data_IF_756788225903
#
_entry.id   IF_756788225903
#
_cell.length_a   1.000
_cell.length_b   1.000
_cell.length_c   1.000
_cell.angle_alpha   90.00
_cell.angle_beta   90.00
_cell.angle_gamma   90.00
#
_symmetry.space_group_name_H-M   'P 1'
#
loop_
_entity.id
_entity.type
_entity.pdbx_description
1 polymer ?
#
# COMPACT_ATOMS: atom_id res chain seq x y z
N UNK A 1 26.32 -15.74 9.03
CA UNK A 1 25.02 -16.03 8.56
C UNK A 1 24.16 -14.82 7.72
N UNK A 2 24.01 -15.21 6.78
CA UNK A 2 23.12 -14.29 5.50
C UNK A 2 21.73 -14.71 6.74
N UNK A 3 21.55 -13.64 7.48
CA UNK A 3 19.96 -13.56 8.58
C UNK A 3 18.65 -13.75 7.68
N UNK A 4 18.16 -15.15 8.11
CA UNK A 4 16.95 -15.37 6.96
C UNK A 4 15.69 -14.42 7.69
N UNK A 5 15.01 -13.48 6.30
CA UNK A 5 14.44 -12.14 6.40
C UNK A 5 12.90 -13.25 6.36
N UNK A 6 12.01 -12.88 6.80
CA UNK A 6 10.63 -14.02 6.63
C UNK A 6 9.58 -12.50 6.10
N UNK A 7 9.15 -12.83 4.69
CA UNK A 7 8.54 -11.91 3.94
C UNK A 7 7.33 -12.62 3.49
N UNK A 8 6.01 -11.64 3.78
CA UNK A 8 4.84 -11.93 3.65
C UNK A 8 4.58 -11.24 2.26
N UNK A 9 4.01 -11.88 1.41
CA UNK A 9 3.58 -11.53 0.26
C UNK A 9 1.86 -11.47 -0.41
N UNK A 10 1.47 -10.47 -0.80
CA UNK A 10 0.46 -10.18 -0.35
C UNK A 10 0.04 -9.93 -1.85
N UNK A 11 -0.69 -10.75 -2.82
CA UNK A 11 -0.53 -10.71 -4.47
C UNK A 11 -1.86 -9.71 -4.77
N UNK A 12 -3.00 -10.24 -4.38
CA UNK A 12 -4.08 -8.77 -4.09
C UNK A 12 -4.89 -9.98 -5.49
N UNK A 13 -5.40 -8.44 -6.31
CA UNK A 13 -6.02 -8.40 -7.81
C UNK A 13 -5.67 -7.17 -8.79
N UNK A 14 -6.42 -8.23 -10.11
CA UNK A 14 -5.82 -7.73 -10.93
C UNK A 14 -4.27 -8.46 -11.70
N UNK A 15 -3.41 -7.55 -12.06
CA UNK A 15 -2.31 -7.69 -12.52
C UNK A 15 -1.54 -8.56 -11.33
N UNK A 16 -1.49 -8.05 -10.19
CA UNK A 16 -1.12 -8.51 -8.97
C UNK A 16 -0.05 -9.68 -9.01
N UNK A 17 -1.13 -10.64 -8.99
CA UNK A 17 -0.78 -12.20 -8.72
C UNK A 17 0.45 -12.55 -10.05
N UNK A 18 0.48 -11.85 -11.39
CA UNK A 18 1.81 -11.96 -12.47
C UNK A 18 2.88 -11.21 -12.24
N UNK A 19 2.55 -10.22 -11.73
CA UNK A 19 3.58 -9.43 -11.07
C UNK A 19 4.52 -9.52 -9.79
N UNK A 20 3.40 -10.32 -9.32
CA UNK A 20 4.26 -10.54 -8.14
C UNK A 20 4.80 -11.94 -7.86
N UNK A 21 4.41 -13.08 -9.06
CA UNK A 21 5.05 -14.30 -9.63
C UNK A 21 6.38 -13.71 -10.22
N UNK A 22 6.64 -13.05 -10.88
CA UNK A 22 8.11 -12.00 -11.38
C UNK A 22 9.09 -11.60 -9.77
N UNK A 23 8.10 -11.20 -9.52
CA UNK A 23 8.96 -10.80 -7.95
C UNK A 23 9.34 -12.11 -7.06
N UNK A 24 8.62 -12.63 -7.17
CA UNK A 24 9.23 -14.71 -6.46
C UNK A 24 10.46 -15.23 -6.66
N UNK A 25 9.90 -14.55 -8.83
CA UNK A 25 11.38 -15.18 -9.27
C UNK A 25 12.76 -14.23 -9.04
N UNK A 26 12.90 -13.25 -8.95
CA UNK A 26 13.79 -12.52 -8.93
C UNK A 26 14.67 -12.85 -7.11
N UNK A 27 13.63 -13.03 -6.21
CA UNK A 27 13.67 -13.65 -4.95
C UNK A 27 14.41 -14.46 -4.74
N UNK A 28 13.90 -15.65 -5.74
CA UNK A 28 14.51 -17.17 -5.63
C UNK A 28 15.80 -16.70 -6.41
N UNK A 29 16.29 -16.08 -7.65
CA UNK A 29 17.56 -16.05 -7.72
C UNK A 29 18.23 -15.36 -7.47
N UNK A 30 18.36 -14.57 -6.05
CA UNK A 30 18.90 -13.77 -5.03
C UNK A 30 19.29 -14.99 -3.97
N UNK A 31 18.25 -16.65 -3.73
CA UNK A 31 18.77 -17.41 -3.06
C UNK A 31 19.46 -17.99 -3.57
N UNK A 32 19.52 -18.10 -5.07
CA UNK A 32 20.31 -19.77 -5.56
C UNK A 32 21.44 -19.08 -5.69
N UNK A 33 21.88 -17.57 -5.84
CA UNK A 33 23.14 -17.15 -5.91
C UNK A 33 24.09 -16.48 -4.68
N UNK A 34 22.92 -17.15 -3.54
CA UNK A 34 23.65 -16.92 -1.75
C UNK A 34 23.94 -15.74 -1.40
N UNK A 35 22.98 -14.70 -2.39
CA UNK A 35 23.05 -13.20 -1.96
C UNK A 35 22.50 -13.03 -1.13
N UNK A 36 20.98 -13.38 -0.84
CA UNK A 36 20.33 -13.33 0.04
C UNK A 36 19.34 -14.60 0.69
N UNK A 37 18.73 -14.84 1.65
CA UNK A 37 18.11 -15.35 2.11
C UNK A 37 16.37 -15.07 2.94
N UNK A 38 15.49 -15.93 2.22
CA UNK A 38 14.42 -15.62 2.62
C UNK A 38 13.57 -16.85 2.96
N UNK A 39 12.78 -16.39 4.06
CA UNK A 39 10.94 -17.31 4.11
C UNK A 39 9.94 -16.55 3.73
N UNK A 40 9.61 -16.94 2.94
CA UNK A 40 8.40 -16.58 1.69
C UNK A 40 6.84 -16.94 2.35
N UNK A 41 5.76 -16.17 2.48
CA UNK A 41 4.69 -16.99 2.82
C UNK A 41 4.23 -15.94 1.84
N UNK A 42 2.74 -16.52 1.40
CA UNK A 42 1.45 -15.70 0.67
C UNK A 42 0.52 -15.82 1.57
N UNK A 43 -0.40 -15.01 1.24
CA UNK A 43 -2.14 -14.57 1.91
C UNK A 43 -2.65 -13.93 0.98
N UNK A 44 -4.50 -13.69 1.16
CA UNK A 44 -5.22 -13.03 0.54
C UNK A 44 -5.44 -11.75 1.01
N UNK A 45 -5.10 -10.84 0.11
CA UNK A 45 -5.90 -9.39 0.30
C UNK A 45 -6.58 -8.60 -0.55
N UNK A 46 -7.22 -7.51 -0.41
CA UNK A 46 -8.37 -7.15 -1.59
C UNK A 46 -9.21 -7.80 -1.63
N UNK A 47 -9.70 -7.78 -3.31
CA UNK A 47 -10.70 -8.26 -3.66
C UNK A 47 -10.87 -10.10 -3.73
N UNK A 48 -9.42 -10.40 -4.05
CA UNK A 48 -9.14 -12.06 -3.38
C UNK A 48 -9.63 -12.12 -2.25
N UNK A 49 -9.15 -11.66 -1.04
CA UNK A 49 -9.63 -11.97 0.02
C UNK A 49 -11.72 -11.61 0.43
N UNK A 50 -11.89 -10.82 -0.33
CA UNK A 50 -13.17 -10.40 -0.06
C UNK A 50 -14.37 -11.09 -1.14
N UNK A 51 -14.27 -12.25 -1.84
CA UNK A 51 -14.49 -13.73 -3.04
C UNK A 51 -14.35 -14.80 -2.11
N UNK A 52 -13.21 -14.68 -1.39
CA UNK A 52 -13.05 -16.08 -0.21
C UNK A 52 -13.59 -16.03 1.23
N UNK A 53 -13.43 -14.88 1.93
CA UNK A 53 -13.58 -14.53 3.00
C UNK A 53 -15.18 -13.70 3.22
N UNK A 54 -15.34 -13.15 2.96
CA UNK A 54 -16.49 -11.48 2.45
C UNK A 54 -15.26 -10.54 3.43
N UNK A 55 -14.45 -10.56 3.66
CA UNK A 55 -13.84 -9.38 4.05
C UNK A 55 -12.40 -9.15 3.50
N UNK A 56 -11.84 -7.81 3.13
CA UNK A 56 -10.77 -7.08 2.01
C UNK A 56 -9.60 -8.05 2.66
N UNK A 57 -9.41 -8.01 4.42
CA UNK A 57 -8.04 -8.86 4.46
C UNK A 57 -8.45 -9.63 5.72
N UNK A 58 -8.09 -10.75 6.38
CA UNK A 58 -8.33 -11.47 7.44
C UNK A 58 -7.60 -11.11 8.77
N UNK A 59 -8.08 -11.03 10.00
CA UNK A 59 -7.57 -11.20 11.29
C UNK A 59 -6.23 -11.61 11.32
N UNK A 60 -6.18 -12.85 10.69
CA UNK A 60 -4.95 -14.07 10.66
C UNK A 60 -4.06 -13.13 9.82
N UNK A 61 -4.22 -12.78 8.36
CA UNK A 61 -3.49 -12.24 7.40
C UNK A 61 -2.82 -11.21 8.46
N UNK A 62 -3.56 -10.47 9.11
CA UNK A 62 -3.04 -8.79 9.68
C UNK A 62 -2.18 -9.56 10.69
N UNK A 63 -2.54 -10.63 11.44
CA UNK A 63 -1.20 -11.07 12.65
C UNK A 63 -0.15 -11.55 11.93
N UNK A 64 -0.54 -12.50 10.58
CA UNK A 64 0.74 -12.33 10.03
C UNK A 64 2.20 -11.41 9.40
N UNK A 65 1.45 -10.42 8.97
CA UNK A 65 1.91 -9.07 8.24
C UNK A 65 2.65 -8.22 9.46
N UNK A 66 1.93 -8.71 10.74
CA UNK A 66 2.60 -7.77 12.21
C UNK A 66 3.61 -8.85 12.43
N UNK A 67 3.58 -10.19 12.40
CA UNK A 67 4.56 -10.86 12.46
C UNK A 67 6.15 -11.61 11.62
N UNK A 68 6.09 -10.37 10.25
CA UNK A 68 7.04 -10.54 8.96
C UNK A 68 8.27 -9.65 9.20
N UNK A 69 9.46 -9.84 8.72
CA UNK A 69 10.19 -8.60 8.77
C UNK A 69 9.91 -7.36 7.65
N UNK A 70 8.51 -8.20 6.51
CA UNK A 70 8.78 -7.21 5.41
C UNK A 70 7.08 -7.74 4.96
N UNK A 71 6.52 -6.88 3.90
CA UNK A 71 5.50 -7.30 3.80
C UNK A 71 5.49 -6.33 2.05
N UNK A 72 5.71 -7.44 1.13
CA UNK A 72 5.43 -7.40 -0.49
C UNK A 72 4.13 -7.49 -0.70
N UNK A 73 3.70 -6.57 -1.44
CA UNK A 73 1.99 -5.64 -1.74
C UNK A 73 1.99 -5.95 -3.18
N UNK A 74 0.99 -6.49 -3.56
CA UNK A 74 0.99 -6.57 -5.20
C UNK A 74 0.17 -5.17 -5.64
N UNK A 75 -0.93 -5.65 -6.37
CA UNK A 75 -1.99 -4.62 -6.27
C UNK A 75 -3.75 -5.15 -5.65
N UNK A 76 -4.60 -3.69 -5.57
CA UNK A 76 -6.05 -4.44 -4.71
C UNK A 76 -6.54 -3.59 -5.70
N UNK A 77 -8.21 -3.54 -5.93
CA UNK A 77 -9.40 -3.25 -6.39
C UNK A 77 -9.92 -4.10 -7.61
N UNK A 78 -10.73 -3.62 -8.71
CA UNK A 78 -11.58 -4.41 -9.69
C UNK A 78 -12.58 -3.68 -9.90
N UNK A 79 -13.18 -3.18 -10.86
CA UNK A 79 -14.48 -2.59 -11.42
C UNK A 79 -15.87 -3.33 -10.64
N UNK A 80 -15.62 -5.08 -10.53
CA UNK A 80 -16.35 -6.10 -9.97
C UNK A 80 -17.08 -5.73 -8.35
N UNK A 81 -15.54 -4.54 -7.80
CA UNK A 81 -15.96 -4.60 -6.18
C UNK A 81 -16.54 -3.01 -6.21
N UNK A 82 -16.64 -2.19 -7.06
CA UNK A 82 -17.42 -0.74 -7.12
C UNK A 82 -18.43 -0.37 -6.57
N UNK A 83 -19.35 -1.57 -6.26
CA UNK A 83 -20.48 -1.40 -5.96
C UNK A 83 -20.55 -2.15 -4.26
N UNK A 84 -19.72 -2.49 -3.90
CA UNK A 84 -19.47 -2.57 -2.67
C UNK A 84 -19.41 -1.81 -1.52
N UNK A 85 -19.66 -1.69 -0.06
CA UNK A 85 -19.47 -0.25 0.85
C UNK A 85 -18.55 -0.36 1.05
N UNK A 86 -17.86 0.58 1.78
CA UNK A 86 -16.62 1.44 1.80
C UNK A 86 -15.60 0.42 2.78
N UNK A 87 -15.93 -0.11 4.01
CA UNK A 87 -15.58 -0.91 4.94
C UNK A 87 -15.25 -2.12 4.28
N UNK A 88 -15.63 -3.05 3.33
CA UNK A 88 -15.46 -4.39 2.77
C UNK A 88 -14.78 -4.21 0.98
N UNK A 89 -14.39 -2.87 0.85
CA UNK A 89 -13.90 -2.43 -0.64
C UNK A 89 -12.44 -3.11 -0.50
N UNK A 90 -11.90 -3.82 -1.50
CA UNK A 90 -10.48 -3.99 -1.23
C UNK A 90 -9.56 -2.68 -0.74
N UNK A 91 -9.62 -1.83 -1.09
CA UNK A 91 -8.87 -0.58 -0.47
C UNK A 91 -8.81 -0.34 0.97
N UNK A 92 -10.06 -0.90 1.78
CA UNK A 92 -10.32 -0.76 2.87
C UNK A 92 -8.68 -2.00 4.31
N UNK A 93 -7.74 -3.05 2.70
CA UNK A 93 -7.19 -3.53 3.61
C UNK A 93 -5.79 -3.11 3.46
N UNK A 94 -5.91 -2.33 2.35
CA UNK A 94 -4.77 -1.42 2.05
C UNK A 94 -4.64 -0.37 3.07
N UNK A 95 -5.70 0.43 3.76
CA UNK A 95 -5.93 1.46 4.69
C UNK A 95 -5.20 0.66 6.20
N UNK A 96 -6.01 -0.35 6.27
CA UNK A 96 -5.95 -1.09 7.36
C UNK A 96 -4.38 -1.54 7.89
N UNK A 97 -3.57 -2.42 6.55
CA UNK A 97 -2.06 -1.86 6.41
C UNK A 97 -1.53 -1.16 6.83
N UNK A 98 -1.58 -0.27 6.46
CA UNK A 98 -0.71 1.21 6.33
C UNK A 98 -0.52 1.21 8.01
N UNK A 99 -1.45 1.61 8.74
CA UNK A 99 -2.38 2.42 10.02
C UNK A 99 -1.94 1.23 10.98
N UNK A 100 -2.22 -0.11 10.88
CA UNK A 100 -1.90 -1.04 11.78
C UNK A 100 0.04 -1.74 11.92
N UNK A 101 0.27 -1.80 10.70
CA UNK A 101 1.96 -2.06 10.45
C UNK A 101 2.29 -0.45 10.82
N UNK A 102 1.76 0.81 11.07
CA UNK A 102 2.56 1.95 11.96
C UNK A 102 3.60 2.75 10.32
N UNK A 103 3.48 2.10 9.17
CA UNK A 103 3.91 2.44 8.38
C UNK A 103 3.75 4.25 7.89
N UNK A 104 3.90 4.84 8.58
CA UNK A 104 3.66 6.47 8.17
C UNK A 104 4.43 7.30 6.87
N UNK A 105 5.98 6.42 6.76
CA UNK A 105 6.49 7.23 5.72
C UNK A 105 6.27 6.27 4.54
N UNK A 106 6.12 7.05 3.17
CA UNK A 106 5.84 6.42 2.22
C UNK A 106 6.63 7.51 1.31
N UNK A 107 7.66 6.60 0.92
CA UNK A 107 8.25 6.73 -0.11
C UNK A 107 8.50 7.01 -1.57
N UNK A 108 8.36 7.54 -2.15
CA UNK A 108 8.32 7.32 -3.42
C UNK A 108 9.01 8.09 -4.72
N UNK A 109 9.79 7.03 -5.19
CA UNK A 109 11.04 7.96 -5.88
C UNK A 109 10.30 8.06 -7.48
N UNK A 110 10.31 9.33 -7.80
CA UNK A 110 10.25 9.46 -9.01
C UNK A 110 11.67 9.59 -9.91
N UNK A 111 11.98 8.85 -10.82
CA UNK A 111 12.99 9.13 -11.91
C UNK A 111 12.63 8.91 -13.17
N UNK A 112 13.38 10.00 -13.46
CA UNK A 112 12.93 9.67 -15.34
C UNK A 112 14.49 8.86 -15.78
N UNK A 113 14.03 7.71 -16.87
CA UNK A 113 15.39 7.00 -17.29
C UNK A 113 15.81 7.48 -18.50
N UNK A 114 16.83 7.95 -18.73
CA UNK A 114 17.13 8.38 -20.30
C UNK A 114 16.64 7.75 -21.38
N UNK A 115 16.76 6.09 -21.38
CA UNK A 115 16.00 5.43 -22.48
C UNK A 115 14.49 5.20 -22.58
N UNK A 116 13.41 5.92 -21.26
CA UNK A 116 12.26 6.52 -21.35
C UNK A 116 11.60 7.48 -20.98
N UNK A 117 12.86 8.77 -21.74
CA UNK A 117 12.08 9.78 -21.40
C UNK A 117 10.76 10.65 -22.45
N UNK A 118 10.98 9.87 -23.86
CA UNK A 118 10.10 10.60 -24.59
C UNK A 118 8.43 9.11 -24.29
N UNK A 119 8.36 8.54 -23.39
CA UNK A 119 7.36 7.94 -22.71
C UNK A 119 6.88 9.43 -21.70
N UNK A 120 7.28 9.85 -21.52
CA UNK A 120 7.03 11.14 -20.52
C UNK A 120 5.89 11.96 -21.64
N UNK A 121 4.71 12.63 -20.87
CA UNK A 121 3.76 13.41 -21.77
C UNK A 121 4.92 14.92 -21.68
N UNK A 122 5.78 15.31 -21.43
CA UNK A 122 6.61 16.90 -21.02
C UNK A 122 7.31 16.62 -21.49
N UNK A 123 8.27 17.96 -22.03
CA UNK A 123 8.96 18.22 -23.45
C UNK A 123 10.33 17.49 -22.68
N UNK A 124 11.29 16.49 -23.92
CA UNK A 124 12.43 15.52 -23.18
C UNK A 124 13.43 16.79 -22.23
N UNK A 125 13.71 17.89 -22.59
CA UNK A 125 14.61 19.05 -22.10
C UNK A 125 14.19 19.62 -20.52
N UNK A 126 12.67 18.94 -19.97
CA UNK A 126 12.30 19.28 -19.23
C UNK A 126 12.44 18.51 -18.12
N UNK A 127 12.28 17.46 -18.42
CA UNK A 127 12.05 16.09 -17.90
C UNK A 127 13.80 14.99 -17.09
N UNK A 128 14.39 15.62 -18.62
CA UNK A 128 15.48 14.76 -18.64
C UNK A 128 16.72 15.00 -17.26
N UNK A 129 16.84 14.27 -16.84
CA UNK A 129 17.79 14.02 -15.22
C UNK A 129 16.73 14.10 -13.75
N UNK A 130 15.85 14.17 -14.25
CA UNK A 130 14.83 14.26 -13.25
C UNK A 130 14.45 12.89 -12.03
N UNK A 131 15.18 13.25 -10.54
CA UNK A 131 14.89 12.27 -10.08
C UNK A 131 14.91 12.48 -8.88
N UNK A 132 13.80 12.48 -7.88
CA UNK A 132 13.10 13.25 -6.87
C UNK A 132 12.72 12.46 -5.91
N UNK A 133 12.53 12.58 -4.42
CA UNK A 133 12.05 11.69 -3.73
C UNK A 133 10.48 11.94 -3.53
N UNK A 134 9.77 11.84 -3.04
CA UNK A 134 8.49 12.12 -2.46
C UNK A 134 8.31 11.39 -1.19
N UNK A 135 8.72 12.25 0.04
CA UNK A 135 8.39 11.51 1.26
C UNK A 135 7.07 12.18 1.66
N UNK A 136 5.88 11.11 2.10
CA UNK A 136 4.95 11.37 2.29
C UNK A 136 3.98 10.65 3.72
N UNK A 137 3.13 11.70 4.36
CA UNK A 137 2.94 10.89 5.64
C UNK A 137 1.71 10.16 4.95
N UNK A 138 0.81 9.11 5.92
CA UNK A 138 0.54 7.54 5.10
C UNK A 138 -0.43 7.54 6.05
N UNK A 139 -0.04 7.89 7.61
CA UNK A 139 -1.53 7.31 8.56
C UNK A 139 -1.85 8.02 9.17
N UNK A 140 -1.84 9.36 8.91
CA UNK A 140 -2.75 10.88 10.00
C UNK A 140 -3.17 11.48 8.79
N UNK A 141 -3.86 12.88 9.05
CA UNK A 141 -4.57 13.55 8.37
C UNK A 141 -5.67 13.37 7.85
N UNK A 142 -6.42 13.73 7.35
CA UNK A 142 -7.95 13.60 6.77
C UNK A 142 -8.35 12.49 5.97
N UNK A 143 -7.02 11.52 5.85
CA UNK A 143 -7.06 10.30 5.59
C UNK A 143 -7.32 9.24 7.00
N UNK A 144 -7.59 9.68 8.03
CA UNK A 144 -7.71 9.02 10.03
C UNK A 144 -8.13 10.02 10.63
N UNK A 145 -8.21 10.93 10.25
CA UNK A 145 -8.74 11.85 11.29
C UNK A 145 -10.56 12.00 11.67
N UNK A 146 -10.51 12.41 12.86
CA UNK A 146 -12.06 12.56 13.59
C UNK A 146 -12.40 13.78 13.67
N UNK A 147 -13.84 14.19 13.59
CA UNK A 147 -14.93 13.52 13.20
C UNK A 147 -14.78 13.28 11.58
N UNK A 148 -15.53 12.53 11.11
CA UNK A 148 -15.90 11.76 10.01
C UNK A 148 -17.25 11.21 9.77
N UNK A 149 -17.43 11.40 8.25
CA UNK A 149 -18.64 10.77 7.73
C UNK A 149 -19.65 11.48 7.26
N UNK A 150 -20.81 11.11 6.57
CA UNK A 150 -21.97 11.98 6.41
C UNK A 150 -23.30 11.76 7.33
N UNK A 151 -24.03 12.78 7.78
CA UNK A 151 -25.09 12.97 8.77
C UNK A 151 -26.17 13.88 7.70
N UNK A 152 -27.42 13.29 8.14
CA UNK A 152 -28.56 14.12 8.35
C UNK A 152 -28.98 14.88 8.86
N UNK A 153 -28.96 16.57 8.41
CA UNK A 153 -29.17 17.43 9.20
C UNK A 153 -30.85 17.68 9.33
N UNK A 154 -31.48 18.59 10.47
CA UNK A 154 -32.73 18.09 10.66
C UNK A 154 -33.99 18.91 9.37
N UNK A 155 -33.19 19.59 8.78
CA UNK A 155 -33.71 20.08 7.46
C UNK A 155 -33.65 19.03 6.52
N UNK A 156 -33.25 17.60 6.93
CA UNK A 156 -33.20 16.49 5.78
C UNK A 156 -32.10 16.76 4.70
N UNK A 157 -31.34 17.90 5.30
CA UNK A 157 -30.21 17.66 4.10
C UNK A 157 -29.11 16.95 4.81
N UNK A 158 -28.00 17.09 3.51
CA UNK A 158 -26.82 15.95 4.32
C UNK A 158 -25.85 16.70 4.12
N UNK A 159 -24.64 16.56 5.64
CA UNK A 159 -23.37 17.01 5.81
C UNK A 159 -22.67 16.11 5.83
N UNK A 160 -21.31 16.11 5.07
CA UNK A 160 -20.45 15.60 4.85
C UNK A 160 -18.93 16.32 5.60
N UNK A 161 -18.26 15.05 6.53
CA UNK A 161 -17.16 15.58 7.10
C UNK A 161 -16.34 14.74 7.04
N UNK A 162 -14.91 15.68 6.54
CA UNK A 162 -13.67 14.96 6.79
C UNK A 162 -12.87 15.82 7.76
N UNK A 163 -11.72 14.99 8.48
CA UNK A 163 -11.04 16.30 9.55
C UNK A 163 -9.21 15.88 9.16
N UNK A 164 -9.17 17.39 8.85
CA UNK A 164 -7.41 17.36 8.31
C UNK A 164 -6.73 17.56 9.36
N UNK A 165 -5.89 16.59 10.32
CA UNK A 165 -5.73 16.88 11.56
C UNK A 165 -4.36 16.38 11.83
N UNK A 166 -3.24 16.84 12.52
CA UNK A 166 -2.20 16.08 12.79
C UNK A 166 -1.94 16.53 14.02
N UNK A 167 -1.02 15.90 15.03
CA UNK A 167 -0.10 16.08 16.22
C UNK A 167 1.40 16.45 15.71
N UNK A 168 2.08 16.83 16.66
CA UNK A 168 3.30 17.12 16.47
C UNK A 168 4.21 16.24 16.36
N UNK A 169 4.03 14.88 17.15
CA UNK A 169 4.74 13.90 16.85
C UNK A 169 5.10 13.58 15.19
N UNK A 170 3.40 13.41 15.22
CA UNK A 170 3.11 12.96 13.37
C UNK A 170 4.37 13.75 12.14
N UNK A 171 4.00 14.85 12.65
CA UNK A 171 4.71 15.94 11.65
C UNK A 171 6.01 15.83 11.64
N UNK A 172 6.69 15.43 13.27
CA UNK A 172 8.12 15.00 13.08
C UNK A 172 8.93 14.40 12.84
N UNK A 173 7.99 12.81 13.09
CA UNK A 173 8.84 11.73 12.33
C UNK A 173 8.63 11.38 11.24
N UNK A 174 7.31 12.02 10.47
CA UNK A 174 7.51 11.64 8.68
C UNK A 174 9.18 13.18 8.34
N UNK A 175 9.26 14.41 9.02
CA UNK A 175 10.29 15.52 8.69
C UNK A 175 11.73 14.97 8.60
N UNK A 176 11.75 13.59 9.94
CA UNK A 176 12.79 13.11 9.87
C UNK A 176 13.49 12.25 8.96
N UNK A 177 12.63 11.75 8.43
CA UNK A 177 12.75 10.49 7.43
C UNK A 177 13.48 11.40 5.91
#
# INVERSE_FOLDING_TARGET
MIANKTILMLPGDGIGPEVMAQAKRVLGWLQDTKRATFEITEDLVGGAAVDVHGVPITEATMEKALSVDAVLFGAVGGPQYDKLSFDIRPEAALLRLRKDLGVFANLRPAKVFDALVDSSSLKPELVRGLDIMIVRECIGGVYFGEPRGIETLPDGSKRGVNTEVYTTMEIERVGRV
#
